data_IF_811385632962
#
_entry.id   IF_811385632962
#
_cell.length_a   1.000
_cell.length_b   1.000
_cell.length_c   1.000
_cell.angle_alpha   90.00
_cell.angle_beta   90.00
_cell.angle_gamma   90.00
#
_symmetry.space_group_name_H-M   'P 1'
#
loop_
_entity.id
_entity.type
_entity.pdbx_description
1 polymer ?
#
# COMPACT_ATOMS: atom_id res chain seq x y z
N UNK A 1 19.81 -9.09 -9.78
CA UNK A 1 20.19 -8.05 -9.12
C UNK A 1 18.66 -7.38 -8.64
N UNK A 2 17.45 -7.69 -8.95
CA UNK A 2 16.31 -7.04 -8.31
C UNK A 2 15.98 -8.15 -7.22
N UNK A 3 15.83 -9.12 -7.22
CA UNK A 3 15.92 -9.66 -6.04
C UNK A 3 16.85 -9.26 -4.87
N UNK A 4 17.71 -8.92 -4.65
CA UNK A 4 18.63 -8.21 -4.45
C UNK A 4 18.51 -6.56 -3.38
N UNK A 5 17.54 -6.39 -4.58
CA UNK A 5 17.19 -5.06 -4.23
C UNK A 5 15.49 -5.33 -3.47
N UNK A 6 15.39 -5.86 -4.24
CA UNK A 6 13.96 -6.63 -3.35
C UNK A 6 14.16 -6.85 -1.91
N UNK A 7 15.50 -7.97 -1.57
CA UNK A 7 15.18 -8.06 -0.26
C UNK A 7 16.06 -6.91 1.24
N UNK A 8 16.93 -6.28 0.27
CA UNK A 8 16.84 -4.88 0.72
C UNK A 8 15.72 -4.62 1.56
N UNK A 9 14.75 -3.75 0.07
CA UNK A 9 13.87 -3.03 0.59
C UNK A 9 12.78 -3.97 1.67
N UNK A 10 12.77 -5.45 1.26
CA UNK A 10 11.97 -5.93 2.55
C UNK A 10 12.19 -5.56 3.87
N UNK A 11 13.26 -5.61 4.23
CA UNK A 11 13.84 -4.91 5.71
C UNK A 11 13.03 -3.44 6.07
N UNK A 12 13.09 -2.47 5.43
CA UNK A 12 12.22 -1.21 5.36
C UNK A 12 10.93 -1.68 5.33
N UNK A 13 10.17 -2.07 4.12
CA UNK A 13 9.02 -2.67 4.55
C UNK A 13 8.37 -3.13 5.81
N UNK A 14 9.10 -4.04 6.23
CA UNK A 14 8.92 -4.82 7.61
C UNK A 14 8.49 -4.29 8.84
N UNK A 15 9.56 -3.26 8.58
CA UNK A 15 9.92 -2.36 9.91
C UNK A 15 8.69 -1.25 10.11
N UNK A 16 8.65 -0.49 8.21
CA UNK A 16 7.66 0.82 8.46
C UNK A 16 5.85 0.58 8.26
N UNK A 17 5.60 -0.59 7.72
CA UNK A 17 4.26 -1.11 7.10
C UNK A 17 3.69 -1.57 8.96
N UNK A 18 2.55 -0.81 9.53
CA UNK A 18 1.93 -1.27 10.51
C UNK A 18 1.18 -2.90 9.77
N UNK A 19 0.58 -3.36 11.31
CA UNK A 19 -0.11 -4.78 11.47
C UNK A 19 -1.00 -4.70 10.28
N UNK A 20 -1.58 -3.34 10.04
CA UNK A 20 -2.80 -3.63 9.44
C UNK A 20 -2.89 -3.82 7.77
N UNK A 21 -1.62 -3.35 7.70
CA UNK A 21 -1.09 -3.54 6.13
C UNK A 21 -0.41 -5.46 5.58
N UNK A 22 -1.63 -5.81 4.96
CA UNK A 22 -1.19 -7.64 5.07
C UNK A 22 -1.10 -8.21 3.85
N UNK A 23 -1.14 -6.73 2.48
CA UNK A 23 -1.18 -6.70 0.99
C UNK A 23 0.42 -7.42 0.66
N UNK A 24 0.79 -7.83 0.30
CA UNK A 24 2.58 -8.91 -0.20
C UNK A 24 3.17 -9.18 1.46
N UNK A 25 2.66 -9.16 2.10
CA UNK A 25 3.83 -9.48 3.23
C UNK A 25 3.69 -10.93 3.33
N UNK A 26 4.97 -11.63 3.82
CA UNK A 26 4.91 -12.93 3.89
C UNK A 26 3.92 -13.26 5.38
N UNK A 27 3.15 -14.75 5.18
CA UNK A 27 2.08 -15.14 6.04
C UNK A 27 0.81 -14.37 6.04
N UNK A 28 0.44 -14.03 5.26
CA UNK A 28 -0.52 -12.53 5.72
C UNK A 28 -1.09 -12.94 4.36
N UNK A 29 -2.69 -13.06 4.20
CA UNK A 29 -3.63 -13.16 3.50
C UNK A 29 -5.00 -12.87 3.22
N UNK A 30 -5.51 -12.33 2.27
CA UNK A 30 -6.84 -12.10 1.79
C UNK A 30 -7.72 -12.35 3.22
N UNK A 31 -7.60 -13.87 2.77
CA UNK A 31 -8.82 -14.65 3.86
C UNK A 31 -8.80 -14.32 5.30
N UNK A 32 -6.87 -13.83 6.05
CA UNK A 32 -6.89 -12.81 7.44
C UNK A 32 -7.67 -11.44 7.79
N UNK A 33 -7.49 -11.80 6.49
CA UNK A 33 -8.61 -9.66 6.62
C UNK A 33 -9.68 -9.84 6.62
N UNK A 34 -10.38 -10.77 5.93
CA UNK A 34 -11.83 -11.19 5.58
C UNK A 34 -12.41 -12.07 7.19
N UNK A 35 -11.55 -12.43 7.76
CA UNK A 35 -12.17 -13.35 9.18
C UNK A 35 -11.71 -11.96 10.20
N UNK A 36 -10.96 -10.83 9.92
CA UNK A 36 -10.61 -9.96 10.57
C UNK A 36 -12.20 -8.60 10.77
N UNK A 37 -12.56 -8.94 9.34
CA UNK A 37 -14.13 -8.07 9.85
C UNK A 37 -15.37 -9.05 9.99
N UNK A 38 -15.19 -9.90 9.70
CA UNK A 38 -16.14 -11.15 10.32
C UNK A 38 -16.42 -10.87 11.80
N UNK A 39 -15.21 -11.32 12.16
CA UNK A 39 -14.86 -11.03 13.77
C UNK A 39 -15.38 -9.66 14.55
N UNK A 40 -14.89 -8.68 13.81
CA UNK A 40 -15.52 -7.03 14.00
C UNK A 40 -17.04 -7.44 14.14
N UNK A 41 -17.45 -8.09 13.08
CA UNK A 41 -18.90 -7.55 12.91
C UNK A 41 -19.45 -8.21 13.79
N UNK A 42 -19.22 -9.38 14.05
CA UNK A 42 -20.06 -10.25 15.45
C UNK A 42 -19.50 -9.54 16.92
N UNK A 43 -18.58 -8.97 17.12
CA UNK A 43 -18.56 -8.41 18.15
C UNK A 43 -19.25 -6.96 18.31
N UNK A 44 -19.43 -6.27 17.29
CA UNK A 44 -20.02 -5.11 17.09
C UNK A 44 -21.57 -5.43 17.80
N UNK A 45 -22.05 -6.36 17.03
CA UNK A 45 -23.39 -7.19 17.45
C UNK A 45 -23.49 -8.11 18.98
N UNK A 46 -22.47 -8.52 19.53
CA UNK A 46 -22.19 -9.18 20.68
C UNK A 46 -22.20 -7.91 21.49
N UNK A 47 -22.18 -6.52 21.39
CA UNK A 47 -21.87 -5.62 22.11
C UNK A 47 -22.80 -4.77 21.83
N UNK A 48 -23.68 -4.77 20.79
CA UNK A 48 -25.03 -4.12 20.48
C UNK A 48 -24.23 -2.50 19.78
N UNK A 49 -23.18 -2.33 19.52
CA UNK A 49 -22.26 -1.31 18.98
C UNK A 49 -22.96 -1.34 17.29
N UNK A 50 -23.51 0.23 16.92
CA UNK A 50 -22.84 0.21 15.80
C UNK A 50 -21.86 0.32 15.16
N UNK A 51 -21.46 -0.19 13.78
CA UNK A 51 -20.34 -0.06 13.28
C UNK A 51 -20.14 0.41 11.56
N UNK A 52 -19.50 1.19 11.14
CA UNK A 52 -20.05 1.45 9.95
C UNK A 52 -18.45 1.02 9.16
N UNK A 53 -18.46 0.70 7.74
CA UNK A 53 -17.50 0.34 7.16
C UNK A 53 -17.66 1.55 5.85
N UNK A 54 -16.02 1.95 5.20
CA UNK A 54 -15.68 2.66 3.96
C UNK A 54 -14.72 1.72 3.31
N UNK A 55 -15.21 1.06 2.19
CA UNK A 55 -14.43 0.81 1.44
C UNK A 55 -13.83 1.22 0.03
N UNK A 56 -12.11 1.66 0.23
CA UNK A 56 -11.98 2.16 -0.90
C UNK A 56 -11.23 1.64 -1.48
N UNK A 57 -11.27 1.27 -3.12
CA UNK A 57 -10.86 1.07 -4.41
C UNK A 57 -10.37 1.85 -4.95
N UNK A 58 -8.83 1.91 -4.94
CA UNK A 58 -7.94 2.87 -5.65
C UNK A 58 -8.03 2.47 -7.47
N UNK A 59 -8.57 3.29 -8.19
CA UNK A 59 -8.64 3.26 -9.36
C UNK A 59 -7.03 3.42 -10.03
N UNK A 60 -6.75 2.44 -10.57
CA UNK A 60 -5.38 2.21 -11.05
C UNK A 60 -4.37 1.93 -10.26
N UNK A 61 -4.41 2.08 -9.00
CA UNK A 61 -3.57 2.42 -7.89
C UNK A 61 -2.01 2.16 -8.11
N UNK A 62 -1.67 1.02 -8.81
CA UNK A 62 0.30 1.13 -9.46
C UNK A 62 0.87 2.21 -9.96
N UNK A 63 -0.35 2.53 -10.70
CA UNK A 63 0.06 2.82 -12.61
C UNK A 63 -0.22 4.92 -12.12
N UNK A 64 -0.95 5.31 -10.47
CA UNK A 64 -0.72 6.42 -10.21
C UNK A 64 0.05 7.22 -8.90
N UNK A 65 1.55 6.20 -9.16
CA UNK A 65 2.53 6.57 -8.10
C UNK A 65 3.50 7.46 -8.92
N UNK A 66 3.37 8.46 -8.23
CA UNK A 66 4.37 9.42 -8.51
C UNK A 66 5.85 9.47 -8.39
N UNK A 67 6.58 9.41 -9.32
CA UNK A 67 7.88 8.87 -8.98
C UNK A 67 8.94 9.88 -8.64
N UNK A 68 8.60 11.19 -8.52
CA UNK A 68 8.99 12.66 -7.45
C UNK A 68 8.74 12.20 -6.40
N UNK A 69 7.42 12.09 -6.03
CA UNK A 69 6.42 11.90 -5.04
C UNK A 69 7.74 10.80 -4.29
N UNK A 70 7.32 9.35 -4.43
CA UNK A 70 8.13 8.39 -4.38
C UNK A 70 9.50 8.29 -3.79
N UNK A 71 10.33 9.14 -4.51
CA UNK A 71 11.81 9.10 -4.01
C UNK A 71 12.07 10.34 -2.69
N UNK A 72 11.12 11.12 -2.99
CA UNK A 72 11.03 11.90 -1.15
C UNK A 72 10.45 10.99 -0.44
N UNK A 73 9.45 10.10 -0.12
CA UNK A 73 8.38 9.38 0.65
C UNK A 73 9.89 7.92 1.18
N UNK A 74 10.14 7.70 0.15
CA UNK A 74 11.81 6.67 0.58
C UNK A 74 12.52 6.98 1.52
N UNK A 75 13.13 8.58 1.06
CA UNK A 75 13.92 9.58 1.78
C UNK A 75 13.12 9.84 3.19
N UNK A 76 12.29 9.99 3.37
CA UNK A 76 11.45 10.24 4.88
C UNK A 76 11.52 9.11 5.51
N UNK A 77 11.38 8.37 4.89
CA UNK A 77 11.24 6.66 5.70
C UNK A 77 12.61 6.29 6.28
N UNK A 78 13.72 7.08 6.31
CA UNK A 78 15.11 7.09 6.28
C UNK A 78 15.79 5.66 5.90
N UNK A 79 15.19 5.14 4.30
CA UNK A 79 16.09 4.16 3.19
C UNK A 79 17.28 5.13 2.55
N UNK A 80 18.19 4.25 2.65
CA UNK A 80 19.50 4.69 2.65
C UNK A 80 19.31 5.01 0.91
N UNK A 81 19.91 6.58 1.01
CA UNK A 81 20.50 7.24 -0.39
C UNK A 81 20.81 6.15 -1.41
N UNK A 82 21.85 5.52 -1.22
CA UNK A 82 22.53 4.54 -2.13
C UNK A 82 20.81 3.23 -2.36
N UNK A 83 20.12 3.17 -1.97
CA UNK A 83 19.28 2.55 -2.54
C UNK A 83 18.23 2.89 -3.63
N UNK A 84 17.65 4.37 -3.51
CA UNK A 84 16.73 5.20 -3.57
C UNK A 84 17.65 5.30 -5.02
N UNK A 85 19.10 5.66 -4.90
CA UNK A 85 19.91 6.51 -6.51
C UNK A 85 19.63 4.92 -7.35
N UNK A 86 19.88 3.99 -6.78
CA UNK A 86 19.75 2.15 -7.70
C UNK A 86 18.38 2.31 -8.24
N UNK A 87 17.07 2.08 -7.17
CA UNK A 87 15.70 2.92 -7.64
C UNK A 87 15.45 3.70 -8.73
N UNK A 88 15.88 5.03 -8.39
CA UNK A 88 16.04 5.76 -9.37
C UNK A 88 16.52 5.49 -11.03
N UNK A 89 17.47 5.44 -10.84
CA UNK A 89 18.18 4.61 -12.15
C UNK A 89 17.72 3.62 -12.71
N UNK A 90 16.88 2.76 -12.08
CA UNK A 90 16.29 1.27 -12.75
C UNK A 90 14.52 2.59 -13.22
N UNK A 91 13.87 3.27 -12.82
CA UNK A 91 13.06 3.51 -13.39
C UNK A 91 12.97 5.05 -14.22
N UNK A 92 14.58 5.46 -14.46
CA UNK A 92 14.95 6.98 -14.97
C UNK A 92 14.75 6.43 -16.97
N UNK A 93 15.34 5.13 -17.05
CA UNK A 93 15.19 4.10 -18.23
C UNK A 93 14.24 3.99 -19.05
N UNK A 94 13.28 3.88 -18.17
CA UNK A 94 11.66 3.11 -18.54
C UNK A 94 10.81 3.86 -19.79
N UNK A 95 11.02 3.04 -20.70
CA UNK A 95 10.37 3.30 -22.24
C UNK A 95 9.37 2.42 -22.77
N UNK A 96 8.23 2.86 -23.01
CA UNK A 96 7.17 1.59 -23.47
C UNK A 96 7.27 2.22 -25.14
N UNK A 97 6.21 1.09 -25.56
CA UNK A 97 5.29 0.97 -26.67
C UNK A 97 4.04 0.08 -26.78
N UNK A 98 3.24 0.90 -26.90
CA UNK A 98 1.85 -0.12 -27.34
C UNK A 98 1.31 -0.94 -28.63
N UNK A 99 1.39 -1.87 -28.71
CA UNK A 99 0.95 -2.92 -30.23
C UNK A 99 -0.39 -2.55 -30.14
N UNK A 100 -0.82 -2.11 -31.30
CA UNK A 100 -2.31 -1.90 -31.69
C UNK A 100 -2.58 -2.60 -33.32
N UNK A 101 -3.92 -3.28 -32.73
CA UNK A 101 -4.38 -3.46 -34.07
C UNK A 101 -3.67 -3.20 -35.48
N UNK A 102 -3.21 -1.65 -35.65
CA UNK A 102 -3.06 -1.09 -36.99
C UNK A 102 -1.25 -0.85 -36.88
N UNK A 103 -0.55 -0.82 -35.64
CA UNK A 103 0.74 -1.34 -35.67
C UNK A 103 1.46 -0.85 -34.34
N UNK A 104 2.62 -0.53 -33.80
CA UNK A 104 3.09 -0.35 -32.68
C UNK A 104 3.22 1.05 -33.06
N UNK A 105 2.99 1.83 -31.64
CA UNK A 105 3.33 3.31 -31.44
C UNK A 105 4.87 3.44 -31.27
N UNK A 106 5.45 4.99 -31.61
CA UNK A 106 6.44 5.31 -30.93
C UNK A 106 6.97 5.13 -29.26
N UNK A 107 7.95 4.97 -29.33
CA UNK A 107 8.71 4.79 -27.92
C UNK A 107 8.26 6.30 -27.30
N UNK A 108 7.75 5.68 -26.01
CA UNK A 108 7.52 7.09 -25.10
C UNK A 108 8.26 6.76 -23.64
N UNK A 109 8.99 7.44 -23.22
CA UNK A 109 8.91 7.70 -21.53
C UNK A 109 7.65 7.38 -20.17
N UNK A 110 8.15 6.70 -19.54
CA UNK A 110 6.96 6.13 -18.21
C UNK A 110 7.45 7.26 -17.35
N UNK A 111 6.84 8.28 -16.65
CA UNK A 111 6.95 9.19 -16.09
C UNK A 111 6.66 8.80 -15.04
N UNK A 112 5.31 7.99 -14.69
CA UNK A 112 4.55 7.15 -13.21
C UNK A 112 4.40 5.99 -13.29
N UNK A 113 4.47 5.53 -12.08
CA UNK A 113 3.47 4.56 -12.05
C UNK A 113 4.79 3.66 -11.60
N UNK A 114 4.40 2.16 -11.04
CA UNK A 114 5.63 1.02 -10.86
C UNK A 114 4.74 -0.20 -11.83
N UNK A 115 5.85 -0.72 -11.99
CA UNK A 115 5.76 -1.95 -13.10
C UNK A 115 4.69 -3.10 -12.56
N UNK A 116 3.33 -3.64 -12.78
CA UNK A 116 3.20 -4.27 -12.81
C UNK A 116 3.65 -6.14 -13.15
N UNK A 117 3.90 -6.84 -12.14
CA UNK A 117 4.68 -8.09 -12.33
C UNK A 117 5.57 -7.46 -12.06
N UNK A 118 6.38 -6.79 -12.01
CA UNK A 118 8.12 -6.36 -11.02
C UNK A 118 8.21 -6.74 -9.57
N UNK A 119 9.15 -7.62 -8.95
CA UNK A 119 8.55 -7.87 -7.81
C UNK A 119 9.00 -6.75 -7.25
N UNK A 120 9.71 -5.55 -7.16
CA UNK A 120 9.96 -4.23 -6.77
C UNK A 120 8.77 -3.82 -6.40
N UNK A 121 7.52 -4.26 -7.23
CA UNK A 121 5.91 -3.09 -6.88
C UNK A 121 5.21 -2.71 -6.03
N UNK A 122 5.25 -4.68 -5.70
CA UNK A 122 3.98 -4.58 -4.04
C UNK A 122 5.18 -3.70 -3.13
N UNK A 123 6.21 -3.76 -2.92
CA UNK A 123 7.06 -3.38 -1.75
C UNK A 123 7.37 -0.90 -1.98
N UNK A 124 7.47 -0.97 -3.39
CA UNK A 124 7.38 0.53 -3.73
C UNK A 124 5.91 0.83 -3.47
N UNK A 125 4.81 0.38 -3.68
CA UNK A 125 3.57 1.07 -3.83
C UNK A 125 3.49 1.10 -2.04
N UNK A 126 3.31 -0.89 -1.11
CA UNK A 126 3.03 -0.43 -0.19
C UNK A 126 3.38 0.82 0.72
N UNK A 127 5.07 1.17 0.53
CA UNK A 127 5.51 2.40 1.51
C UNK A 127 4.89 3.12 0.88
N UNK A 128 4.53 3.54 -0.12
CA UNK A 128 4.07 5.18 -0.91
C UNK A 128 2.63 5.03 0.02
N UNK A 129 1.64 3.99 -0.74
CA UNK A 129 0.37 3.66 0.08
C UNK A 129 0.36 4.13 1.79
N UNK A 130 1.54 3.90 2.55
CA UNK A 130 1.47 4.00 3.94
C UNK A 130 1.82 5.51 3.95
N UNK A 131 2.48 6.04 3.79
CA UNK A 131 2.92 7.39 3.66
C UNK A 131 1.20 8.41 3.73
N UNK A 132 0.92 7.75 2.56
CA UNK A 132 -0.28 8.90 2.03
C UNK A 132 -1.31 9.05 3.40
N UNK A 133 -1.01 7.15 3.60
CA UNK A 133 -2.29 7.18 5.08
C UNK A 133 -1.89 7.50 6.30
N UNK A 134 -0.32 7.41 6.67
CA UNK A 134 -0.35 8.56 8.07
C UNK A 134 -0.49 9.81 7.82
N UNK A 135 -0.27 10.58 6.60
CA UNK A 135 -0.32 11.90 6.49
C UNK A 135 -1.83 12.10 6.44
N UNK A 136 -2.96 11.47 5.94
CA UNK A 136 -4.25 11.48 6.15
C UNK A 136 -4.66 11.36 7.56
N UNK A 137 -3.78 11.22 8.54
CA UNK A 137 -4.10 11.05 10.02
C UNK A 137 -5.29 9.37 10.34
N UNK A 138 -5.00 8.88 9.51
CA UNK A 138 -5.89 7.37 9.33
C UNK A 138 -4.95 6.36 9.95
N UNK A 139 -3.91 6.32 11.24
CA UNK A 139 -3.44 6.00 11.41
C UNK A 139 -3.55 4.97 12.96
N UNK A 140 -3.47 3.86 13.08
CA UNK A 140 -4.13 3.57 14.42
C UNK A 140 -3.94 4.21 15.74
N UNK A 141 -3.16 5.17 15.68
CA UNK A 141 -3.04 5.95 16.47
C UNK A 141 -4.63 7.11 17.48
N UNK A 142 -5.08 6.61 16.22
CA UNK A 142 -6.73 7.77 16.46
C UNK A 142 -7.99 6.75 16.55
N UNK A 143 -7.57 5.53 16.59
CA UNK A 143 -8.17 4.59 16.24
C UNK A 143 -9.40 4.17 18.08
N UNK A 144 -10.54 4.36 17.50
CA UNK A 144 -11.44 4.20 18.34
C UNK A 144 -12.25 2.69 18.95
N UNK A 145 -12.00 1.92 17.96
CA UNK A 145 -12.90 0.78 17.29
C UNK A 145 -11.38 -0.08 18.12
N UNK A 146 -11.66 -0.96 19.33
CA UNK A 146 -10.71 -1.70 20.62
C UNK A 146 -11.38 -3.55 19.65
N UNK A 147 -10.41 -3.80 19.25
CA UNK A 147 -10.03 -4.89 19.03
C UNK A 147 -9.54 -5.89 20.06
N UNK A 148 -9.57 -6.84 19.90
CA UNK A 148 -9.11 -7.92 21.15
C UNK A 148 -7.01 -7.65 20.97
N UNK A 149 -6.37 -7.27 19.70
CA UNK A 149 -5.46 -7.74 19.73
C UNK A 149 -5.13 -5.35 19.52
N UNK A 150 -5.48 -4.94 19.67
CA UNK A 150 -5.37 -3.23 19.20
C UNK A 150 -6.41 -2.24 19.02
N UNK A 151 -5.84 -1.09 19.13
CA UNK A 151 -7.04 -0.22 18.41
C UNK A 151 -6.94 0.09 16.81
N UNK A 152 -7.88 -0.59 15.84
CA UNK A 152 -7.80 0.20 14.47
C UNK A 152 -8.73 0.69 14.59
N UNK A 153 -8.45 1.58 13.10
CA UNK A 153 -9.69 2.00 12.04
C UNK A 153 -9.34 1.67 10.88
N UNK A 154 -8.66 1.11 10.13
CA UNK A 154 -8.66 0.41 8.70
C UNK A 154 -7.97 -0.90 9.32
N UNK A 155 -8.51 -1.46 8.00
CA UNK A 155 -7.65 -2.92 7.33
C UNK A 155 -7.25 -2.91 5.95
N UNK A 156 -6.27 -3.21 5.56
CA UNK A 156 -5.37 -2.61 4.22
C UNK A 156 -5.11 -4.36 3.55
N UNK A 157 -5.76 -4.37 2.65
CA UNK A 157 -4.80 -5.68 1.45
C UNK A 157 -3.99 -4.94 0.24
N UNK A 158 -3.30 -4.95 -0.11
CA UNK A 158 -2.45 -3.97 -1.01
C UNK A 158 -2.84 -2.61 -1.03
N UNK A 159 -3.89 -2.51 -2.23
CA UNK A 159 -4.53 -1.19 -2.68
C UNK A 159 -6.00 -1.52 -1.96
N UNK A 160 -6.34 -2.37 -1.35
CA UNK A 160 -7.85 -2.63 -1.07
C UNK A 160 -7.76 -1.88 0.35
N UNK A 161 -8.80 -1.51 0.64
CA UNK A 161 -8.28 -0.23 1.85
C UNK A 161 -10.33 -0.32 2.02
N UNK A 162 -10.25 -0.63 3.66
CA UNK A 162 -11.60 -0.81 4.68
C UNK A 162 -10.90 0.35 6.26
N UNK A 163 -12.25 1.18 5.88
CA UNK A 163 -12.11 2.39 6.93
C UNK A 163 -13.34 1.85 8.11
N UNK A 164 -13.05 1.93 8.69
CA UNK A 164 -14.19 1.70 10.28
C UNK A 164 -14.39 2.91 11.17
N UNK A 165 -15.67 3.14 11.76
CA UNK A 165 -15.96 3.55 12.68
C UNK A 165 -17.05 3.68 13.53
N UNK A 166 -17.30 4.26 14.76
CA UNK A 166 -18.33 3.77 15.50
C UNK A 166 -19.33 4.88 15.55
N UNK A 167 -18.92 5.90 14.50
CA UNK A 167 -20.44 7.08 14.36
C UNK A 167 -19.92 7.79 12.71
N UNK A 168 -21.28 7.60 12.18
CA UNK A 168 -21.00 8.30 10.73
C UNK A 168 -20.17 9.85 10.55
N UNK A 169 -19.82 10.46 11.43
CA UNK A 169 -19.67 11.91 11.74
C UNK A 169 -17.65 11.99 11.39
N UNK A 170 -17.20 10.70 10.85
CA UNK A 170 -15.93 11.11 11.13
C UNK A 170 -15.17 10.51 9.65
#
# INVERSE_FOLDING_TARGET
MLKILQARLQQYMNFELPDVQAGFRKDRGIRDEIANIHWIIEKAREFQKNIYFCFIDYAKAFDCVDHSKLWKILKEMAIPDHLICLLRNLYAVQEATVRTGHGTTDWFQIGKGVCQGCILSPCLFNLYAEYIMRNARLDAAQAEIRIAWGNTNNLRYADDTTLMAETEEK
#
